data_IF_186703114091
#
_entry.id   IF_186703114091
#
_cell.length_a   1.000
_cell.length_b   1.000
_cell.length_c   1.000
_cell.angle_alpha   90.00
_cell.angle_beta   90.00
_cell.angle_gamma   90.00
#
_symmetry.space_group_name_H-M   'P 1'
#
loop_
_entity.id
_entity.type
_entity.pdbx_description
1 polymer ?
#
# COMPACT_ATOMS: atom_id res chain seq x y z
N UNK A 1 -20.16 28.23 -3.77
CA UNK A 1 -19.34 29.62 -3.90
C UNK A 1 -17.95 28.85 -4.22
N UNK A 2 -17.32 29.49 -5.67
CA UNK A 2 -15.96 29.28 -6.11
C UNK A 2 -15.35 28.65 -5.66
N UNK A 3 -14.64 27.35 -6.63
CA UNK A 3 -13.77 26.20 -6.68
C UNK A 3 -12.38 26.78 -7.00
N UNK A 4 -12.47 28.10 -7.29
CA UNK A 4 -11.23 28.77 -7.93
C UNK A 4 -9.75 28.76 -6.91
N UNK A 5 -10.07 28.58 -5.50
CA UNK A 5 -9.00 29.12 -4.96
C UNK A 5 -8.07 27.67 -4.86
N UNK A 6 -8.40 26.41 -5.02
CA UNK A 6 -7.32 25.11 -4.58
C UNK A 6 -5.91 25.39 -5.33
N UNK A 7 -5.99 25.34 -6.92
CA UNK A 7 -5.01 25.09 -7.90
C UNK A 7 -3.97 26.75 -7.91
N UNK A 8 -4.24 27.61 -7.77
CA UNK A 8 -3.69 28.92 -8.02
C UNK A 8 -2.92 29.30 -6.83
N UNK A 9 -3.79 28.41 -5.30
CA UNK A 9 -3.42 28.85 -4.18
C UNK A 9 -1.85 27.42 -3.92
N UNK A 10 -2.04 26.13 -5.01
CA UNK A 10 -1.24 25.36 -4.38
C UNK A 10 0.18 25.48 -5.81
N UNK A 11 -0.27 26.01 -6.14
CA UNK A 11 0.80 26.28 -7.30
C UNK A 11 2.00 27.78 -6.59
N UNK A 12 0.65 28.61 -6.37
CA UNK A 12 1.39 29.49 -5.11
C UNK A 12 2.76 29.19 -4.39
N UNK A 13 2.22 28.39 -3.31
CA UNK A 13 2.77 27.48 -2.31
C UNK A 13 4.03 26.85 -3.14
N UNK A 14 3.85 25.72 -4.16
CA UNK A 14 5.27 25.44 -4.94
C UNK A 14 6.08 26.50 -5.58
N UNK A 15 5.68 27.48 -5.73
CA UNK A 15 7.03 28.60 -6.48
C UNK A 15 7.48 29.32 -5.11
N UNK A 16 7.14 29.60 -3.76
CA UNK A 16 7.47 29.63 -2.22
C UNK A 16 8.62 28.32 -2.33
N UNK A 17 7.70 27.32 -2.23
CA UNK A 17 8.84 26.48 -1.70
C UNK A 17 10.26 26.58 -2.55
N UNK A 18 10.13 26.48 -3.67
CA UNK A 18 10.97 26.31 -4.39
C UNK A 18 12.20 27.57 -4.26
N UNK A 19 12.10 28.58 -4.38
CA UNK A 19 12.44 29.54 -3.77
C UNK A 19 13.10 29.70 -2.62
N UNK A 20 12.63 28.84 -1.22
CA UNK A 20 13.30 28.52 -0.27
C UNK A 20 14.47 27.90 -0.10
N UNK A 21 14.32 26.79 -1.35
CA UNK A 21 15.27 25.55 -1.77
C UNK A 21 16.54 26.29 -1.71
N UNK A 22 16.01 27.04 -3.26
CA UNK A 22 16.85 27.58 -3.89
C UNK A 22 17.79 28.43 -3.44
N UNK A 23 17.59 29.48 -2.38
CA UNK A 23 18.26 30.07 -1.62
C UNK A 23 19.12 29.19 -0.43
N UNK A 24 18.47 28.23 0.07
CA UNK A 24 19.00 27.53 0.97
C UNK A 24 20.19 26.90 0.27
N UNK A 25 20.21 26.32 -1.20
CA UNK A 25 21.35 25.71 -1.50
C UNK A 25 22.69 26.73 -2.26
N UNK A 26 21.85 27.93 -2.52
CA UNK A 26 23.62 28.87 -2.61
C UNK A 26 24.21 29.53 -1.42
N UNK A 27 23.04 29.12 -0.03
CA UNK A 27 23.90 29.81 1.03
C UNK A 27 24.60 28.31 1.87
N UNK A 28 24.37 27.28 1.27
CA UNK A 28 25.07 25.90 1.82
C UNK A 28 26.17 25.48 1.00
N UNK A 29 26.20 25.81 -0.21
CA UNK A 29 26.88 25.36 -1.52
C UNK A 29 27.63 26.23 -2.48
N UNK A 30 28.87 26.19 -2.56
CA UNK A 30 30.03 27.03 -3.53
C UNK A 30 29.51 27.41 -4.61
N UNK A 31 29.53 28.64 -5.29
CA UNK A 31 28.82 28.90 -6.85
C UNK A 31 29.36 27.72 -7.47
N UNK A 32 30.71 27.78 -7.64
CA UNK A 32 31.40 26.71 -8.57
C UNK A 32 30.77 25.48 -8.38
N UNK A 33 30.37 24.67 -7.07
CA UNK A 33 30.04 23.40 -7.33
C UNK A 33 28.13 23.67 -7.63
N UNK A 34 27.47 24.73 -7.80
CA UNK A 34 26.18 24.61 -8.33
C UNK A 34 26.18 24.61 -9.77
N UNK A 35 27.50 25.50 -10.25
CA UNK A 35 27.59 25.44 -11.82
C UNK A 35 28.10 24.15 -12.60
N UNK A 36 27.81 23.80 -11.91
CA UNK A 36 28.39 21.71 -12.13
C UNK A 36 27.67 20.92 -12.22
N UNK A 37 26.03 21.57 -11.54
CA UNK A 37 25.06 20.68 -11.59
C UNK A 37 23.81 21.00 -12.75
N UNK A 38 23.83 19.82 -13.89
CA UNK A 38 22.71 20.44 -14.96
C UNK A 38 21.48 20.55 -14.40
N UNK A 39 21.19 20.06 -13.15
CA UNK A 39 19.32 19.85 -13.05
C UNK A 39 19.21 19.91 -12.06
N UNK A 40 18.13 20.51 -11.07
CA UNK A 40 17.85 20.37 -9.50
C UNK A 40 15.96 19.93 -9.69
N UNK A 41 16.12 18.59 -9.21
CA UNK A 41 14.74 18.19 -9.08
C UNK A 41 14.32 18.35 -7.18
N UNK A 42 13.31 18.74 -7.53
CA UNK A 42 12.38 18.84 -6.46
C UNK A 42 11.50 17.85 -6.21
N UNK A 43 11.50 17.26 -5.07
CA UNK A 43 10.05 16.24 -4.74
C UNK A 43 9.29 17.23 -3.66
N UNK A 44 8.09 16.91 -4.29
CA UNK A 44 6.96 17.54 -3.19
C UNK A 44 6.79 16.23 -2.51
N UNK A 45 5.97 16.73 -1.35
CA UNK A 45 5.24 16.20 -0.34
C UNK A 45 4.27 15.11 -0.65
N UNK A 46 4.32 13.84 -0.11
CA UNK A 46 3.20 13.05 -0.04
C UNK A 46 1.81 13.42 -0.62
N UNK A 47 0.94 13.48 -1.26
CA UNK A 47 -0.43 12.89 -0.32
C UNK A 47 -0.61 11.92 0.00
N UNK A 48 -2.36 11.92 0.91
CA UNK A 48 -2.73 10.79 1.12
C UNK A 48 -3.33 9.96 0.15
N UNK A 49 -3.30 10.67 -1.12
CA UNK A 49 -3.90 9.24 -2.29
C UNK A 49 -2.69 9.11 -2.68
N UNK A 50 -1.42 9.78 -2.40
CA UNK A 50 0.00 8.97 -2.98
C UNK A 50 0.07 7.77 -2.02
N UNK A 51 0.11 7.76 -0.88
CA UNK A 51 0.03 7.39 0.79
C UNK A 51 -0.30 5.87 -0.25
N UNK A 52 -1.66 5.88 -0.52
CA UNK A 52 -2.58 4.60 -0.73
C UNK A 52 -1.62 4.00 -2.28
N UNK A 53 -1.59 4.77 -3.41
CA UNK A 53 -0.69 4.00 -4.02
C UNK A 53 0.23 3.40 -4.08
N UNK A 54 0.72 4.27 -3.03
CA UNK A 54 2.45 3.08 -2.46
C UNK A 54 1.84 2.27 -1.79
N UNK A 55 1.10 1.76 -0.94
CA UNK A 55 0.40 0.92 -0.43
C UNK A 55 0.36 -0.42 -1.33
N UNK A 56 -0.56 -0.26 -2.50
CA UNK A 56 -0.93 -0.89 -3.31
C UNK A 56 0.60 -1.60 -4.16
N UNK A 57 1.03 -0.86 -3.96
CA UNK A 57 2.69 -1.18 -4.72
C UNK A 57 3.46 -2.10 -3.94
N UNK A 58 3.57 -1.80 -2.39
CA UNK A 58 4.27 -2.50 -1.28
C UNK A 58 3.85 -4.03 -0.81
N UNK A 59 2.34 -3.70 -1.39
CA UNK A 59 1.52 -5.11 -1.35
C UNK A 59 1.49 -6.11 -2.31
N UNK A 60 2.23 -5.47 -3.29
CA UNK A 60 1.85 -6.73 -4.82
C UNK A 60 3.11 -7.75 -4.46
N UNK A 61 4.13 -7.33 -3.65
CA UNK A 61 4.70 -8.52 -3.29
C UNK A 61 4.46 -9.94 -2.05
N UNK A 62 3.15 -9.13 -1.50
CA UNK A 62 2.75 -10.19 -0.32
C UNK A 62 1.22 -11.35 -1.36
N UNK A 63 0.93 -10.38 -1.96
CA UNK A 63 0.00 -10.86 -3.01
C UNK A 63 0.83 -12.18 -3.89
N UNK A 64 1.87 -11.83 -4.73
CA UNK A 64 2.66 -12.84 -5.22
C UNK A 64 2.96 -13.84 -4.27
N UNK A 65 3.13 -13.80 -2.81
CA UNK A 65 4.06 -14.51 -2.30
C UNK A 65 2.82 -15.40 -1.68
N UNK A 66 1.58 -15.11 -1.63
CA UNK A 66 0.67 -15.69 -0.91
C UNK A 66 0.15 -16.63 -2.20
N UNK A 67 -0.35 -15.93 -3.37
CA UNK A 67 -0.74 -17.04 -4.88
C UNK A 67 0.45 -18.10 -5.03
N UNK A 68 1.74 -17.85 -4.68
CA UNK A 68 2.58 -18.59 -4.70
C UNK A 68 2.48 -20.19 -3.84
N UNK A 69 1.87 -19.86 -2.90
CA UNK A 69 1.28 -20.78 -1.97
C UNK A 69 0.20 -21.47 -1.96
N UNK A 70 -0.22 -20.84 -3.37
CA UNK A 70 -1.75 -21.87 -3.32
C UNK A 70 -3.03 -21.36 -2.93
N UNK A 71 -2.97 -19.57 -2.41
CA UNK A 71 -3.30 -19.16 -1.76
C UNK A 71 -4.33 -17.88 -2.29
N UNK A 72 -5.52 -17.68 -1.98
CA UNK A 72 -5.96 -16.20 -2.40
C UNK A 72 -5.65 -15.36 -1.57
N UNK A 73 -5.50 -14.13 -2.26
CA UNK A 73 -6.04 -12.68 -0.34
C UNK A 73 -6.13 -12.05 -1.39
N UNK A 74 -7.59 -10.90 -0.17
CA UNK A 74 -8.23 -9.57 -0.62
C UNK A 74 -8.18 -8.75 0.18
N UNK A 75 -7.42 -7.78 0.24
CA UNK A 75 -7.34 -6.68 1.25
C UNK A 75 -8.33 -5.36 1.06
N UNK A 76 -9.46 -5.16 1.89
CA UNK A 76 -10.18 -4.20 2.19
C UNK A 76 -10.12 -2.77 2.11
N UNK A 77 -10.24 -1.76 0.96
CA UNK A 77 -9.66 -0.65 1.19
C UNK A 77 -9.69 0.37 2.46
N UNK A 78 -10.49 0.16 3.34
CA UNK A 78 -10.40 -0.16 4.81
C UNK A 78 -9.52 0.04 5.55
N UNK A 79 -9.03 -1.58 5.36
CA UNK A 79 -7.63 -1.99 5.75
C UNK A 79 -6.50 -0.97 5.45
N UNK A 80 -6.31 -1.14 4.18
CA UNK A 80 -5.51 -0.28 3.16
C UNK A 80 -5.14 1.01 4.38
N UNK A 81 -6.48 1.86 4.14
CA UNK A 81 -6.66 2.98 4.52
C UNK A 81 -5.69 3.00 6.10
N UNK A 82 -6.62 1.87 7.14
CA UNK A 82 -5.79 2.04 8.28
C UNK A 82 -4.43 2.40 8.97
N UNK A 83 -3.37 1.23 7.49
CA UNK A 83 -2.23 1.08 7.58
C UNK A 83 -1.73 2.35 7.23
N UNK A 84 -2.23 2.84 6.08
CA UNK A 84 -1.73 3.92 5.53
C UNK A 84 -1.54 5.38 6.70
N UNK A 85 -2.65 5.30 7.33
CA UNK A 85 -2.89 6.22 8.30
C UNK A 85 -2.00 5.98 9.58
N UNK A 86 -1.47 4.57 10.03
CA UNK A 86 -0.54 4.33 10.61
C UNK A 86 0.96 4.22 10.28
N UNK A 87 1.15 4.35 9.01
CA UNK A 87 2.46 4.49 8.16
C UNK A 87 2.91 5.56 7.35
N UNK A 88 2.47 6.50 7.59
CA UNK A 88 2.53 7.48 7.07
C UNK A 88 2.71 8.67 8.28
N UNK A 89 3.94 9.48 8.15
CA UNK A 89 4.22 10.40 9.15
C UNK A 89 5.29 11.57 7.74
N UNK A 90 4.40 12.65 8.45
CA UNK A 90 4.52 13.88 7.44
C UNK A 90 6.17 13.83 7.80
N UNK A 91 7.20 13.93 8.34
CA UNK A 91 8.71 14.18 8.31
C UNK A 91 8.86 13.18 7.26
N UNK A 92 8.41 12.00 7.84
CA UNK A 92 9.28 10.56 7.35
C UNK A 92 8.82 10.49 6.03
N UNK A 93 7.91 10.94 5.32
CA UNK A 93 6.74 10.52 4.11
C UNK A 93 6.35 8.78 4.68
N UNK A 94 6.34 8.12 3.55
CA UNK A 94 6.17 6.73 3.54
C UNK A 94 7.18 5.58 3.59
N UNK A 95 7.92 6.22 4.59
CA UNK A 95 8.95 5.26 4.75
C UNK A 95 8.84 4.62 6.32
N UNK A 96 7.79 4.51 6.90
CA UNK A 96 7.49 3.68 8.04
C UNK A 96 6.41 2.77 7.49
N UNK A 97 6.22 3.17 6.04
CA UNK A 97 4.87 2.46 5.18
C UNK A 97 5.18 0.49 5.52
N UNK A 98 6.26 0.33 5.14
CA UNK A 98 6.43 -1.31 4.71
C UNK A 98 6.96 -1.33 6.21
N UNK A 99 6.74 -1.05 7.61
CA UNK A 99 7.14 -1.52 8.47
C UNK A 99 5.73 -1.09 9.30
N UNK A 100 4.94 -0.88 8.61
CA UNK A 100 3.17 -1.21 9.08
C UNK A 100 2.41 -1.58 8.33
N UNK A 101 3.35 -2.40 7.04
CA UNK A 101 2.29 -3.49 6.67
C UNK A 101 3.03 -4.40 7.27
N UNK A 102 3.86 -5.03 7.48
CA UNK A 102 4.78 -5.75 8.33
C UNK A 102 4.23 -6.23 9.55
N UNK A 103 4.03 -5.27 10.14
CA UNK A 103 3.43 -5.18 12.04
C UNK A 103 1.60 -5.54 11.92
N UNK A 104 0.42 -4.89 11.12
CA UNK A 104 -0.16 -4.87 10.37
C UNK A 104 -1.23 -6.03 9.96
N UNK A 105 -0.29 -6.17 8.50
CA UNK A 105 -0.86 -7.49 7.68
C UNK A 105 -0.38 -8.25 7.61
N UNK A 106 1.07 -9.01 7.88
CA UNK A 106 2.23 -9.60 7.14
C UNK A 106 2.29 -10.52 8.81
N UNK A 107 2.24 -9.97 9.43
CA UNK A 107 2.43 -10.66 10.94
C UNK A 107 1.11 -11.70 11.30
N UNK A 108 0.25 -10.97 11.17
CA UNK A 108 -1.17 -11.43 12.16
C UNK A 108 -0.64 -12.87 10.52
N UNK A 109 -1.19 -12.36 9.60
CA UNK A 109 -0.75 -12.75 8.65
C UNK A 109 -0.63 -14.28 8.60
N UNK A 110 0.76 -13.97 8.87
CA UNK A 110 1.94 -15.65 9.31
C UNK A 110 1.46 -16.40 10.49
N UNK A 111 0.61 -15.69 11.45
CA UNK A 111 0.21 -16.71 12.99
C UNK A 111 -0.97 -16.73 12.39
N UNK A 112 -1.90 -16.81 11.71
CA UNK A 112 -3.13 -16.89 10.95
C UNK A 112 -2.66 -17.90 10.38
N UNK A 113 -1.86 -18.32 9.37
CA UNK A 113 -1.76 -19.15 8.42
C UNK A 113 -0.97 -20.25 8.84
N UNK A 114 -0.40 -20.42 10.36
CA UNK A 114 0.16 -21.33 11.02
C UNK A 114 -0.58 -22.15 11.92
N UNK A 115 -1.91 -21.54 12.21
CA UNK A 115 -3.40 -21.69 13.45
C UNK A 115 -3.89 -22.02 13.02
N UNK A 116 -4.26 -21.54 10.99
CA UNK A 116 -5.32 -22.32 10.52
C UNK A 116 -4.83 -23.67 9.44
N UNK A 117 -6.10 -24.78 9.40
CA UNK A 117 -6.05 -25.65 8.60
C UNK A 117 -6.30 -24.82 7.06
N UNK A 118 -5.70 -24.14 6.35
CA UNK A 118 -6.05 -23.85 4.97
C UNK A 118 -5.83 -24.98 4.28
N UNK A 119 -6.60 -24.90 3.31
CA UNK A 119 -6.23 -25.67 1.62
C UNK A 119 -6.02 -24.75 0.56
N UNK A 120 -5.08 -25.63 -0.17
CA UNK A 120 -4.87 -24.63 -1.63
C UNK A 120 -6.34 -24.43 -2.24
N UNK A 121 -6.24 -22.73 -2.58
CA UNK A 121 -7.37 -22.35 -3.33
C UNK A 121 -8.43 -21.59 -2.35
N UNK A 122 -7.60 -21.60 -1.15
CA UNK A 122 -8.72 -20.89 0.20
C UNK A 122 -8.76 -19.52 -0.22
N UNK A 123 -9.38 -18.77 0.03
CA UNK A 123 -9.07 -16.81 0.46
C UNK A 123 -9.04 -16.55 1.22
N UNK A 124 -7.98 -15.70 1.97
CA UNK A 124 -7.63 -15.12 3.05
C UNK A 124 -8.37 -13.62 2.57
N UNK A 125 -9.15 -13.07 3.70
CA UNK A 125 -9.86 -11.77 3.62
C UNK A 125 -9.17 -11.02 5.03
N UNK A 126 -8.65 -10.00 4.49
CA UNK A 126 -8.11 -8.63 5.24
C UNK A 126 -9.62 -7.47 5.59
N UNK A 127 -9.81 -7.41 6.48
CA UNK A 127 -11.09 -6.26 6.35
C UNK A 127 -10.54 -5.79 8.25
N UNK A 128 -11.13 -4.44 8.29
CA UNK A 128 -11.16 -3.26 9.31
C UNK A 128 -12.34 -4.04 10.27
N UNK A 129 -11.82 -4.37 11.76
CA UNK A 129 -13.27 -4.65 12.71
C UNK A 129 -14.40 -3.39 12.57
N UNK A 130 -14.96 -3.63 13.16
CA UNK A 130 -16.44 -2.37 13.30
C UNK A 130 -16.17 -1.40 13.70
N UNK A 131 -15.22 -1.23 14.88
CA UNK A 131 -14.71 -0.94 15.76
C UNK A 131 -13.70 0.65 14.87
N UNK A 132 -12.97 0.21 14.03
CA UNK A 132 -11.25 0.95 13.50
C UNK A 132 -10.52 0.71 13.87
N UNK A 133 -10.96 -0.32 15.15
CA UNK A 133 -9.15 -0.25 15.67
C UNK A 133 -8.13 -1.28 15.22
N UNK A 134 -9.04 -2.32 15.16
CA UNK A 134 -7.87 -3.68 14.45
C UNK A 134 -8.47 -4.14 13.35
N UNK A 135 -7.29 -5.08 12.24
CA UNK A 135 -7.25 -5.72 11.27
C UNK A 135 -8.37 -7.07 11.87
N UNK A 136 -8.99 -8.03 10.84
CA UNK A 136 -9.44 -9.10 11.14
C UNK A 136 -9.32 -9.76 10.27
N UNK A 137 -8.88 -11.02 10.30
CA UNK A 137 -8.73 -12.26 8.94
C UNK A 137 -9.70 -12.71 9.15
N UNK A 138 -10.34 -13.35 7.91
CA UNK A 138 -11.33 -14.63 7.68
C UNK A 138 -10.83 -14.99 6.69
N UNK A 139 -10.80 -16.40 6.43
CA UNK A 139 -10.78 -17.56 5.40
C UNK A 139 -11.63 -17.71 5.39
N UNK A 140 -12.39 -17.91 4.05
CA UNK A 140 -13.39 -18.00 3.28
C UNK A 140 -12.68 -19.63 2.36
N UNK A 141 -13.85 -20.62 2.59
CA UNK A 141 -13.43 -21.90 2.08
C UNK A 141 -13.46 -21.89 0.42
N UNK A 142 -12.79 -22.56 -0.15
CA UNK A 142 -13.40 -22.42 -1.00
C UNK A 142 -14.35 -23.69 -1.65
N UNK A 143 -15.41 -23.25 -2.34
CA UNK A 143 -16.19 -24.67 -2.49
C UNK A 143 -16.19 -25.44 -3.95
N UNK A 144 -15.31 -26.63 -3.10
CA UNK A 144 -14.83 -27.77 -4.02
C UNK A 144 -16.09 -27.61 -5.38
N UNK A 145 -15.36 -27.31 -6.97
CA UNK A 145 -16.10 -27.25 -7.72
C UNK A 145 -16.77 -28.62 -7.71
N UNK A 146 -17.79 -29.33 -7.85
CA UNK A 146 -18.34 -30.67 -7.96
C UNK A 146 -18.29 -31.17 -9.33
N UNK A 147 -16.85 -30.63 -9.98
CA UNK A 147 -16.87 -31.01 -11.77
C UNK A 147 -16.06 -32.27 -12.48
N UNK A 148 -15.15 -33.10 -11.26
CA UNK A 148 -14.60 -34.18 -11.54
C UNK A 148 -15.51 -35.54 -11.88
N UNK A 149 -16.49 -35.72 -10.89
CA UNK A 149 -17.47 -36.69 -10.93
C UNK A 149 -18.20 -37.25 -11.83
N UNK A 150 -18.27 -36.29 -12.91
CA UNK A 150 -19.62 -36.75 -13.78
C UNK A 150 -18.69 -36.92 -15.00
N UNK A 151 -17.20 -36.55 -15.20
CA UNK A 151 -16.53 -37.30 -16.28
C UNK A 151 -16.01 -39.09 -16.17
N UNK A 152 -16.33 -39.21 -14.78
CA UNK A 152 -15.96 -40.52 -14.57
C UNK A 152 -17.52 -41.66 -15.56
N UNK A 153 -18.44 -41.26 -15.19
CA UNK A 153 -19.76 -42.20 -15.53
C UNK A 153 -20.23 -42.12 -16.59
N UNK A 154 -19.32 -41.34 -17.98
CA UNK A 154 -19.40 -41.22 -19.28
C UNK A 154 -18.73 -42.19 -20.05
N UNK A 155 -17.97 -42.58 -19.46
CA UNK A 155 -16.84 -44.02 -19.89
C UNK A 155 -16.87 -45.16 -20.03
N UNK A 156 -18.15 -46.05 -19.08
CA UNK A 156 -18.68 -47.10 -18.51
C UNK A 156 -20.09 -47.28 -18.93
N UNK A 157 -21.09 -46.37 -19.91
CA UNK A 157 -21.95 -46.49 -20.05
C UNK A 157 -22.52 -46.40 -21.53
#
# INVERSE_FOLDING_TARGET
>A
GVGFNTSAKKQGADKHSKSVIENALKKSFAPEFLNRIDDVIIFNNLTIDNIKQIIDIELDSLYKRIESMGYNITISEKAKGFVAEKGFDQKFGARPLKRAIQKYIEDPLAEDIINSNLKEGDTIKISLNKQETELIIKIAKTKKKKSEQAEKDKLEG
#
